data_IF_040538903115
#
_entry.id   IF_040538903115
#
_cell.length_a   1.000
_cell.length_b   1.000
_cell.length_c   1.000
_cell.angle_alpha   90.00
_cell.angle_beta   90.00
_cell.angle_gamma   90.00
#
_symmetry.space_group_name_H-M   'P 1'
#
loop_
_entity.id
_entity.type
_entity.pdbx_description
1 polymer ?
#
# COMPACT_ATOMS: atom_id res chain seq x y z
N UNK A 1 16.24 -23.66 -15.38
CA UNK A 1 16.32 -24.34 -14.12
C UNK A 1 15.56 -23.37 -12.99
N UNK A 2 14.66 -23.09 -12.74
CA UNK A 2 14.54 -23.56 -11.17
C UNK A 2 12.53 -24.28 -11.06
N UNK A 3 12.56 -24.98 -10.21
CA UNK A 3 11.28 -25.72 -9.58
C UNK A 3 10.82 -24.89 -8.65
N UNK A 4 9.36 -25.24 -8.92
CA UNK A 4 8.55 -24.79 -7.88
C UNK A 4 7.72 -26.01 -6.88
N UNK A 5 7.82 -26.38 -6.06
CA UNK A 5 7.05 -27.51 -5.18
C UNK A 5 5.75 -27.36 -4.83
N UNK A 6 5.04 -28.07 -4.46
CA UNK A 6 3.77 -27.91 -4.42
C UNK A 6 3.37 -27.78 -2.94
N UNK A 7 2.32 -27.23 -2.35
CA UNK A 7 1.29 -27.91 -1.12
C UNK A 7 0.14 -27.43 -1.46
N UNK A 8 -0.48 -28.24 -0.79
CA UNK A 8 -1.89 -29.13 -0.35
C UNK A 8 -3.11 -27.93 -0.49
N UNK A 9 -3.86 -27.91 -1.46
CA UNK A 9 -4.77 -27.62 -1.85
C UNK A 9 -6.18 -28.35 -1.55
N UNK A 10 -7.08 -28.36 -0.76
CA UNK A 10 -8.59 -29.15 -0.51
C UNK A 10 -8.82 -29.13 -2.41
N UNK A 11 -9.65 -30.51 -2.08
CA UNK A 11 -10.18 -30.93 -3.87
C UNK A 11 -11.38 -30.55 -4.31
N UNK A 12 -12.58 -30.04 -2.86
CA UNK A 12 -13.82 -29.92 -3.73
C UNK A 12 -14.20 -28.50 -3.74
N UNK A 13 -13.35 -27.77 -4.21
CA UNK A 13 -14.36 -25.71 -4.82
C UNK A 13 -14.15 -25.59 -5.71
N UNK A 14 -12.64 -26.61 -6.73
CA UNK A 14 -11.93 -26.31 -7.63
C UNK A 14 -12.50 -25.99 -9.42
N UNK A 15 -13.54 -27.06 -9.20
CA UNK A 15 -14.70 -27.06 -10.56
C UNK A 15 -15.53 -26.63 -11.38
N UNK A 16 -15.93 -25.68 -10.82
CA UNK A 16 -17.25 -25.18 -11.94
C UNK A 16 -16.92 -23.67 -11.83
N UNK A 17 -16.28 -22.77 -11.54
CA UNK A 17 -15.78 -21.47 -11.32
C UNK A 17 -14.50 -20.56 -11.04
N UNK A 18 -13.47 -20.41 -12.27
CA UNK A 18 -12.51 -19.50 -12.60
C UNK A 18 -11.21 -19.76 -12.45
N UNK A 19 -10.96 -21.45 -11.83
CA UNK A 19 -9.79 -21.92 -12.20
C UNK A 19 -9.30 -23.39 -12.33
N UNK A 20 -9.25 -23.57 -13.62
CA UNK A 20 -10.24 -24.91 -14.49
C UNK A 20 -8.68 -25.08 -14.65
N UNK A 21 -7.46 -25.96 -14.54
CA UNK A 21 -6.42 -26.18 -15.00
C UNK A 21 -6.42 -26.69 -16.76
N UNK A 22 -5.78 -26.52 -17.57
CA UNK A 22 -5.75 -26.66 -19.01
C UNK A 22 -4.87 -28.29 -19.28
N UNK A 23 -3.92 -28.56 -17.98
CA UNK A 23 -3.34 -29.91 -18.45
C UNK A 23 -3.20 -30.64 -17.35
N UNK A 24 -2.94 -32.02 -17.60
CA UNK A 24 -3.01 -32.84 -16.66
C UNK A 24 -1.78 -33.64 -17.08
N UNK A 25 -0.65 -33.77 -16.77
CA UNK A 25 0.62 -35.03 -17.22
C UNK A 25 0.13 -36.55 -16.16
N UNK A 26 0.43 -37.51 -16.76
CA UNK A 26 0.37 -38.98 -16.20
C UNK A 26 1.74 -39.17 -15.80
N UNK A 27 1.47 -40.18 -15.02
CA UNK A 27 2.72 -40.99 -14.85
C UNK A 27 3.00 -41.29 -16.66
N UNK A 28 4.39 -41.41 -16.36
CA UNK A 28 5.25 -41.55 -17.96
C UNK A 28 5.09 -40.43 -18.59
N UNK A 29 5.05 -39.25 -18.06
CA UNK A 29 5.43 -38.12 -19.08
C UNK A 29 4.42 -37.45 -20.00
N UNK A 30 3.08 -38.21 -20.69
CA UNK A 30 2.24 -38.03 -21.47
C UNK A 30 1.36 -36.59 -20.68
N UNK A 31 1.28 -35.84 -21.32
CA UNK A 31 0.10 -34.47 -20.96
C UNK A 31 -0.99 -34.72 -21.69
N UNK A 32 -1.49 -34.83 -21.12
CA UNK A 32 -3.38 -34.71 -21.52
C UNK A 32 -4.24 -33.07 -21.30
N UNK A 33 -4.20 -32.63 -22.43
CA UNK A 33 -4.93 -31.42 -22.62
C UNK A 33 -6.47 -31.76 -21.85
N UNK A 34 -7.16 -30.60 -21.30
CA UNK A 34 -8.34 -30.10 -20.94
C UNK A 34 -8.92 -29.00 -21.60
N UNK A 35 -9.67 -29.50 -22.31
CA UNK A 35 -10.34 -28.80 -23.41
C UNK A 35 -11.76 -28.09 -22.71
N UNK A 36 -12.06 -26.90 -22.81
CA UNK A 36 -13.10 -26.15 -21.67
C UNK A 36 -14.32 -26.99 -22.12
N UNK A 37 -14.66 -27.34 -24.22
CA UNK A 37 -15.88 -27.93 -24.29
C UNK A 37 -16.50 -29.09 -23.74
N UNK A 38 -15.51 -29.77 -23.34
CA UNK A 38 -15.91 -31.65 -23.36
C UNK A 38 -15.66 -31.49 -21.20
N UNK A 39 -16.38 -30.72 -21.23
CA UNK A 39 -16.77 -30.92 -19.54
C UNK A 39 -16.99 -32.61 -19.15
N UNK A 40 -17.50 -33.44 -19.66
CA UNK A 40 -17.73 -34.81 -19.22
C UNK A 40 -16.41 -35.22 -18.98
N UNK A 41 -15.78 -35.27 -20.24
CA UNK A 41 -14.22 -35.79 -19.89
C UNK A 41 -13.16 -35.03 -19.12
N UNK A 42 -13.21 -33.79 -18.64
CA UNK A 42 -12.84 -33.12 -17.54
C UNK A 42 -13.07 -33.60 -16.45
N UNK A 43 -14.50 -33.95 -15.99
CA UNK A 43 -15.10 -34.72 -14.44
C UNK A 43 -14.79 -35.91 -14.64
N UNK A 44 -14.55 -36.63 -15.67
CA UNK A 44 -14.30 -37.75 -15.58
C UNK A 44 -12.33 -38.26 -15.06
N UNK A 45 -11.55 -37.23 -15.90
CA UNK A 45 -10.30 -36.84 -15.61
C UNK A 45 -10.38 -36.63 -14.20
N UNK A 46 -11.07 -35.80 -13.54
CA UNK A 46 -10.68 -35.19 -12.25
C UNK A 46 -11.41 -36.07 -10.90
N UNK A 47 -12.34 -36.87 -11.25
CA UNK A 47 -12.13 -38.25 -10.50
C UNK A 47 -11.28 -39.42 -10.43
N UNK A 48 -10.61 -38.99 -11.44
CA UNK A 48 -9.13 -39.99 -11.77
C UNK A 48 -7.96 -39.63 -11.10
N UNK A 49 -7.87 -38.43 -10.86
CA UNK A 49 -7.16 -37.68 -9.32
C UNK A 49 -7.31 -38.23 -8.46
N UNK A 50 -6.19 -38.78 -7.85
CA UNK A 50 -6.44 -39.53 -6.41
C UNK A 50 -5.59 -38.88 -5.26
N UNK A 51 -5.63 -37.82 -4.17
CA UNK A 51 -4.47 -37.43 -3.43
C UNK A 51 -3.61 -38.44 -2.70
N UNK A 52 -2.31 -38.45 -4.14
CA UNK A 52 -1.11 -39.20 -3.63
C UNK A 52 -0.66 -38.44 -2.30
N UNK A 53 -0.26 -38.74 -1.57
CA UNK A 53 1.19 -38.61 -0.36
C UNK A 53 2.31 -38.92 -1.98
N UNK A 54 3.01 -37.55 -1.73
CA UNK A 54 4.19 -37.14 -2.27
C UNK A 54 4.88 -37.89 -2.18
N UNK A 55 5.47 -38.35 -1.35
CA UNK A 55 6.35 -39.59 -0.69
C UNK A 55 6.14 -41.30 -0.93
N UNK A 56 5.11 -41.43 -1.64
CA UNK A 56 4.72 -42.95 -2.34
C UNK A 56 4.34 -43.34 -3.64
N UNK A 57 4.50 -42.35 -4.73
CA UNK A 57 4.59 -42.36 -5.92
C UNK A 57 6.25 -41.89 -6.72
N UNK A 58 6.61 -43.11 -7.27
CA UNK A 58 7.78 -42.25 -8.28
C UNK A 58 7.49 -41.51 -9.33
N UNK A 59 6.19 -41.70 -10.09
CA UNK A 59 5.35 -40.63 -11.01
C UNK A 59 4.12 -40.29 -10.75
N UNK A 60 3.85 -39.38 -9.46
CA UNK A 60 2.40 -38.74 -9.26
C UNK A 60 2.20 -38.08 -10.68
N UNK A 61 0.11 -38.05 -10.91
CA UNK A 61 -0.28 -36.88 -11.28
C UNK A 61 0.14 -35.90 -10.95
N UNK A 62 0.44 -35.27 -12.24
CA UNK A 62 0.23 -33.69 -11.62
C UNK A 62 -0.30 -32.41 -12.33
N UNK A 63 -1.10 -31.82 -11.62
CA UNK A 63 -2.31 -30.74 -12.16
C UNK A 63 -1.77 -29.54 -12.69
N UNK A 64 -1.54 -29.41 -14.23
CA UNK A 64 -1.11 -27.57 -14.23
C UNK A 64 -1.90 -26.80 -14.39
N UNK A 65 -2.48 -26.16 -13.21
CA UNK A 65 -3.82 -25.24 -12.54
C UNK A 65 -3.17 -24.22 -13.23
N UNK A 66 -4.52 -23.07 -13.12
CA UNK A 66 -4.34 -22.07 -14.04
C UNK A 66 -3.59 -21.15 -12.11
N UNK A 67 -3.02 -19.93 -12.58
CA UNK A 67 -2.30 -18.85 -11.37
C UNK A 67 -3.83 -18.67 -10.80
N UNK A 68 -3.48 -18.57 -9.43
CA UNK A 68 -4.95 -18.87 -8.53
C UNK A 68 -4.41 -17.37 -7.27
N UNK A 69 -5.43 -16.69 -7.09
CA UNK A 69 -5.24 -15.50 -5.50
C UNK A 69 -4.22 -16.30 -4.52
N UNK A 70 -3.27 -15.15 -4.68
CA UNK A 70 -2.68 -15.76 -3.26
C UNK A 70 -1.47 -16.72 -3.55
N UNK A 71 -1.08 -17.14 -5.11
CA UNK A 71 0.09 -17.14 -5.41
C UNK A 71 2.04 -16.39 -5.72
N UNK A 72 2.51 -17.17 -5.31
CA UNK A 72 3.74 -16.31 -5.60
C UNK A 72 4.46 -15.65 -7.42
N UNK A 73 4.44 -14.66 -7.38
CA UNK A 73 4.80 -14.58 -8.78
C UNK A 73 6.45 -13.49 -8.94
N UNK A 74 7.23 -14.13 -9.31
CA UNK A 74 8.62 -13.66 -9.69
C UNK A 74 8.50 -12.36 -10.53
N UNK A 75 8.15 -10.64 -10.08
CA UNK A 75 8.21 -9.66 -11.01
C UNK A 75 9.92 -9.25 -11.25
N UNK A 76 9.77 -8.86 -12.69
CA UNK A 76 11.20 -8.09 -12.56
C UNK A 76 10.79 -6.73 -13.91
N UNK A 77 11.45 -5.76 -13.30
CA UNK A 77 11.85 -4.77 -14.17
C UNK A 77 13.19 -4.75 -14.99
N UNK A 78 13.39 -4.85 -15.95
CA UNK A 78 14.53 -4.51 -16.86
C UNK A 78 14.78 -2.96 -17.11
N UNK A 79 15.93 -2.35 -17.06
CA UNK A 79 17.41 -3.21 -16.51
C UNK A 79 17.19 -3.20 -15.33
N UNK A 80 17.45 -5.04 -14.99
CA UNK A 80 17.42 -5.22 -13.65
C UNK A 80 19.07 -4.92 -12.68
N UNK A 81 19.17 -3.47 -12.99
CA UNK A 81 20.32 -2.78 -12.00
C UNK A 81 20.69 -3.36 -10.14
N UNK A 82 19.68 -3.61 -9.85
CA UNK A 82 20.11 -3.84 -8.82
C UNK A 82 18.70 -5.24 -8.07
N UNK A 83 19.18 -5.74 -7.15
CA UNK A 83 18.12 -7.17 -6.56
C UNK A 83 17.07 -7.14 -6.23
N UNK A 84 16.63 -5.38 -6.00
CA UNK A 84 15.12 -5.17 -5.49
C UNK A 84 14.29 -4.99 -7.12
N UNK A 85 15.00 -4.71 -8.17
CA UNK A 85 14.41 -4.54 -9.07
C UNK A 85 13.70 -5.63 -9.71
N UNK A 86 14.15 -7.38 -9.07
CA UNK A 86 13.64 -8.54 -8.83
C UNK A 86 13.26 -8.81 -7.78
N UNK A 87 11.49 -9.16 -7.81
CA UNK A 87 10.87 -9.41 -6.26
C UNK A 87 9.55 -10.37 -6.70
N UNK A 88 9.18 -11.02 -4.85
CA UNK A 88 8.15 -11.78 -5.28
C UNK A 88 7.09 -11.18 -4.62
N UNK A 89 5.99 -11.33 -5.19
CA UNK A 89 4.86 -10.74 -5.10
C UNK A 89 3.63 -11.71 -4.80
N UNK A 90 2.60 -11.28 -4.56
CA UNK A 90 1.32 -12.06 -3.95
C UNK A 90 0.34 -12.15 -5.19
N UNK A 91 -0.34 -12.71 -5.77
CA UNK A 91 -1.18 -12.92 -7.03
C UNK A 91 -2.53 -12.25 -6.49
N UNK A 92 -3.09 -11.32 -7.21
CA UNK A 92 -4.40 -10.82 -7.15
C UNK A 92 -4.68 -10.79 -8.39
N UNK A 93 -5.71 -11.96 -9.13
CA UNK A 93 -6.39 -12.04 -10.12
C UNK A 93 -7.38 -10.90 -10.68
N UNK A 94 -7.49 -9.60 -11.21
CA UNK A 94 -8.12 -8.78 -11.71
C UNK A 94 -9.22 -9.59 -13.30
N UNK A 95 -10.83 -9.44 -13.09
CA UNK A 95 -11.23 -9.46 -14.25
C UNK A 95 -11.62 -8.68 -14.99
N UNK A 96 -11.11 -8.40 -16.13
CA UNK A 96 -11.64 -7.41 -17.69
C UNK A 96 -10.70 -6.51 -17.50
N UNK A 97 -9.25 -6.62 -16.80
CA UNK A 97 -8.08 -5.63 -17.21
C UNK A 97 -6.84 -6.38 -18.41
N UNK A 98 -6.38 -5.87 -19.03
CA UNK A 98 -5.73 -5.92 -19.77
C UNK A 98 -4.11 -5.62 -19.93
N UNK A 99 -4.11 -4.98 -18.72
CA UNK A 99 -2.54 -4.73 -17.67
C UNK A 99 -2.26 -5.29 -16.45
N UNK A 100 -0.90 -5.42 -16.43
CA UNK A 100 -0.72 -5.85 -14.74
C UNK A 100 -1.27 -4.08 -14.19
N UNK A 101 -1.62 -4.43 -13.00
CA UNK A 101 -1.43 -3.50 -11.98
C UNK A 101 -0.86 -3.55 -10.64
N UNK A 102 -0.68 -3.11 -9.87
CA UNK A 102 0.38 -2.91 -8.66
C UNK A 102 0.61 -1.67 -7.89
N UNK A 103 0.66 -1.79 -6.84
CA UNK A 103 0.96 -0.91 -5.79
C UNK A 103 1.88 0.53 -6.09
N UNK A 104 1.45 1.62 -5.34
CA UNK A 104 2.05 2.47 -5.11
C UNK A 104 3.53 2.48 -4.58
N UNK A 105 3.22 2.20 -3.12
CA UNK A 105 4.47 2.03 -2.53
C UNK A 105 6.15 1.68 -2.87
N UNK A 106 5.78 0.64 -3.86
CA UNK A 106 7.38 -0.16 -3.98
C UNK A 106 7.77 0.30 -4.96
N UNK A 107 6.89 1.14 -5.76
CA UNK A 107 7.54 1.97 -7.07
C UNK A 107 9.42 2.47 -7.09
N UNK A 108 9.55 3.00 -6.54
CA UNK A 108 10.75 3.09 -5.91
C UNK A 108 11.97 2.38 -6.24
N UNK A 109 11.60 1.19 -5.53
CA UNK A 109 12.46 -0.14 -5.75
C UNK A 109 12.49 -0.71 -7.16
N UNK A 110 11.91 -0.73 -8.11
CA UNK A 110 11.86 -1.19 -9.61
C UNK A 110 12.14 0.06 -10.73
N UNK A 111 12.65 1.32 -9.66
CA UNK A 111 12.56 2.58 -10.56
C UNK A 111 11.72 2.53 -11.22
N UNK A 112 10.80 2.51 -11.05
CA UNK A 112 9.80 2.19 -12.00
C UNK A 112 8.74 3.38 -12.23
N UNK A 113 8.46 4.41 -12.81
CA UNK A 113 7.35 5.15 -13.30
C UNK A 113 6.22 4.85 -12.51
N UNK A 114 5.79 3.21 -12.16
CA UNK A 114 4.63 3.05 -12.13
C UNK A 114 4.70 1.78 -11.48
N UNK A 115 4.08 1.68 -10.19
CA UNK A 115 3.35 0.52 -9.44
C UNK A 115 4.20 -0.94 -9.06
N UNK A 116 4.58 -1.22 -8.21
CA UNK A 116 5.17 -2.45 -7.09
C UNK A 116 4.69 -2.83 -6.49
N UNK A 117 5.06 -4.04 -5.46
CA UNK A 117 4.70 -4.86 -3.82
C UNK A 117 5.59 -6.24 -3.16
N UNK A 118 5.86 -5.57 -2.29
CA UNK A 118 7.25 -6.23 -1.98
C UNK A 118 6.84 -6.38 -0.44
N UNK A 119 6.96 -8.41 -0.04
CA UNK A 119 7.09 -8.68 1.29
C UNK A 119 8.29 -8.39 1.96
N UNK A 120 9.34 -8.35 1.43
CA UNK A 120 10.99 -8.46 2.31
C UNK A 120 11.86 -7.72 1.94
N UNK A 121 11.72 -6.23 1.09
CA UNK A 121 13.12 -5.68 0.60
C UNK A 121 12.19 -4.30 1.42
N UNK A 122 12.54 -3.99 2.57
CA UNK A 122 12.10 -2.70 3.11
C UNK A 122 13.08 -1.88 2.63
N UNK A 123 14.13 -1.97 3.23
CA UNK A 123 15.55 -1.23 3.36
C UNK A 123 16.00 -1.54 1.83
N UNK A 124 16.96 -0.85 1.25
CA UNK A 124 17.98 -0.24 0.61
C UNK A 124 19.15 -0.98 1.28
N UNK A 125 19.99 -2.38 0.91
CA UNK A 125 21.15 -3.03 1.30
C UNK A 125 22.45 -2.23 1.65
N UNK A 126 22.37 -1.09 0.28
CA UNK A 126 23.23 -0.39 0.15
C UNK A 126 23.65 0.40 1.55
N UNK A 127 22.66 1.26 1.90
CA UNK A 127 22.34 2.50 3.11
C UNK A 127 21.72 2.19 3.91
N UNK A 128 21.10 0.98 4.18
CA UNK A 128 19.47 0.63 5.36
C UNK A 128 18.61 1.90 5.19
N UNK A 129 18.05 2.59 3.63
CA UNK A 129 17.30 3.66 3.53
C UNK A 129 15.67 3.05 3.27
N UNK A 130 14.78 3.31 3.88
CA UNK A 130 13.55 2.45 3.35
C UNK A 130 13.02 2.74 1.63
N UNK A 131 12.91 1.94 1.27
CA UNK A 131 12.24 1.86 -0.13
C UNK A 131 11.28 1.84 -0.46
N UNK A 132 10.21 1.54 0.71
CA UNK A 132 8.86 1.12 0.43
C UNK A 132 8.12 2.81 1.59
N UNK A 133 7.28 3.58 0.72
CA UNK A 133 6.62 4.71 1.25
C UNK A 133 5.59 4.99 0.52
N UNK A 134 4.26 5.76 0.78
CA UNK A 134 3.12 6.68 0.17
C UNK A 134 4.17 7.37 -0.01
N UNK A 135 3.35 8.23 -1.74
CA UNK A 135 3.99 9.22 -2.79
C UNK A 135 2.79 10.25 -2.50
N UNK A 136 3.29 11.14 -3.12
CA UNK A 136 2.31 12.08 -3.79
C UNK A 136 0.74 12.31 -3.63
N UNK A 137 0.10 12.38 -3.74
CA UNK A 137 -1.23 12.06 -3.47
C UNK A 137 -1.75 11.39 -1.86
N UNK A 138 -1.30 10.60 -1.17
CA UNK A 138 -1.02 9.95 0.09
C UNK A 138 -0.65 11.00 0.91
N UNK A 139 0.87 11.58 0.91
CA UNK A 139 1.32 12.40 1.24
C UNK A 139 0.14 13.66 1.81
N UNK A 140 -0.28 14.03 0.58
CA UNK A 140 -1.57 15.63 0.66
C UNK A 140 -2.25 15.32 1.45
N UNK A 141 -3.28 13.74 1.41
CA UNK A 141 -4.14 13.38 2.01
C UNK A 141 -4.26 13.45 3.34
N UNK A 142 -2.69 12.70 3.75
CA UNK A 142 -1.74 12.59 5.24
C UNK A 142 -2.09 13.77 5.94
N UNK A 143 -1.23 14.76 5.02
CA UNK A 143 -1.44 16.37 5.67
C UNK A 143 -2.76 16.75 5.64
N UNK A 144 -4.02 16.66 4.77
CA UNK A 144 -5.54 17.41 4.75
C UNK A 144 -6.11 16.69 5.82
N UNK A 145 -5.96 15.26 6.04
CA UNK A 145 -6.64 14.62 7.14
C UNK A 145 -6.59 15.15 8.77
N UNK A 146 -4.76 15.18 8.81
CA UNK A 146 -4.19 15.25 10.27
C UNK A 146 -4.49 16.56 10.49
N UNK A 147 -4.34 17.63 9.66
CA UNK A 147 -4.65 19.15 10.27
C UNK A 147 -5.46 19.18 11.27
N UNK A 148 -5.14 19.88 12.17
CA UNK A 148 -5.71 20.45 13.42
C UNK A 148 -7.24 21.23 12.85
N UNK A 149 -8.02 21.25 13.74
CA UNK A 149 -9.33 21.66 13.25
C UNK A 149 -10.46 20.63 12.78
N UNK A 150 -9.72 19.39 11.65
CA UNK A 150 -10.76 18.29 11.03
C UNK A 150 -11.11 17.46 11.50
N UNK A 151 -12.42 17.53 11.66
CA UNK A 151 -13.35 16.76 12.47
C UNK A 151 -13.98 16.22 11.75
N UNK A 152 -14.41 14.69 11.92
CA UNK A 152 -14.96 13.87 11.38
C UNK A 152 -16.46 13.31 11.82
N UNK A 153 -17.50 12.96 11.59
CA UNK A 153 -18.60 12.64 12.43
C UNK A 153 -18.45 10.88 12.38
N UNK A 154 -19.37 10.48 13.26
CA UNK A 154 -19.26 8.99 13.49
C UNK A 154 -19.48 8.44 12.57
N UNK A 155 -20.53 8.74 11.22
CA UNK A 155 -20.21 7.92 10.32
C UNK A 155 -19.35 8.25 9.18
N UNK A 156 -18.64 9.50 8.88
CA UNK A 156 -17.93 9.83 8.22
C UNK A 156 -15.98 8.80 8.66
N UNK A 157 -15.82 8.96 10.42
CA UNK A 157 -14.85 7.96 10.76
C UNK A 157 -14.92 6.82 10.69
N UNK A 158 -16.16 6.48 10.69
CA UNK A 158 -16.63 4.96 10.46
C UNK A 158 -16.24 4.17 9.21
N UNK A 159 -16.63 5.00 7.74
CA UNK A 159 -16.64 4.59 6.75
C UNK A 159 -15.35 4.98 6.31
N UNK A 160 -14.40 5.74 6.79
CA UNK A 160 -12.77 5.36 6.23
C UNK A 160 -12.26 4.78 7.19
N UNK A 161 -12.62 4.13 8.16
CA UNK A 161 -11.81 2.88 9.50
C UNK A 161 -12.19 1.83 8.56
N UNK A 162 -13.39 1.73 7.96
CA UNK A 162 -13.57 0.66 7.51
C UNK A 162 -13.35 0.23 5.92
N UNK A 163 -12.72 1.73 5.13
CA UNK A 163 -12.24 1.46 3.97
C UNK A 163 -10.87 0.61 4.25
N UNK A 164 -10.07 1.84 5.12
CA UNK A 164 -9.12 1.31 5.49
C UNK A 164 -8.52 -0.62 5.74
N UNK A 165 -9.76 -1.12 6.19
CA UNK A 165 -9.74 -2.39 6.85
C UNK A 165 -10.58 -3.54 6.09
N UNK A 166 -11.08 -3.16 4.42
CA UNK A 166 -11.76 -3.78 3.53
C UNK A 166 -10.81 -4.81 3.39
N UNK A 167 -10.07 -5.43 3.53
CA UNK A 167 -9.56 -6.88 2.90
C UNK A 167 -9.33 -7.49 4.51
N UNK A 168 -9.74 -7.16 5.83
CA UNK A 168 -9.97 -7.70 7.03
C UNK A 168 -11.15 -8.05 7.75
N UNK A 169 -11.68 -8.91 8.27
CA UNK A 169 -12.89 -9.49 9.01
C UNK A 169 -12.28 -9.53 10.58
N UNK A 170 -11.63 -8.57 11.08
CA UNK A 170 -11.34 -8.50 12.56
C UNK A 170 -12.07 -7.57 13.33
N UNK A 171 -12.68 -7.25 14.60
CA UNK A 171 -13.43 -7.05 15.12
C UNK A 171 -12.35 -5.93 15.45
N UNK A 172 -12.68 -4.10 15.09
CA UNK A 172 -11.50 -3.25 15.59
C UNK A 172 -12.04 -2.17 16.65
N UNK A 173 -11.08 -2.04 16.81
CA UNK A 173 -11.32 -1.15 18.25
C UNK A 173 -11.38 0.22 17.97
N UNK A 174 -12.26 1.06 18.44
CA UNK A 174 -12.14 2.39 18.33
C UNK A 174 -12.38 3.36 19.42
N UNK A 175 -11.80 4.09 19.11
CA UNK A 175 -11.57 5.30 20.50
C UNK A 175 -12.59 6.33 20.47
N UNK A 176 -12.63 6.56 21.71
CA UNK A 176 -13.95 7.79 22.23
C UNK A 176 -13.78 8.84 20.70
N UNK A 177 -14.92 9.48 21.20
CA UNK A 177 -15.30 11.10 19.91
C UNK A 177 -14.38 11.71 20.60
N UNK A 178 -13.44 13.02 20.14
CA UNK A 178 -12.70 13.81 20.62
C UNK A 178 -13.26 14.86 20.91
N UNK A 179 -14.59 14.87 20.54
CA UNK A 179 -15.53 15.97 21.08
C UNK A 179 -16.90 15.44 21.36
N UNK A 180 -17.43 15.79 22.77
CA UNK A 180 -18.82 15.33 22.78
C UNK A 180 -20.04 15.86 22.46
N UNK A 181 -19.43 17.22 22.60
CA UNK A 181 -20.66 18.34 22.73
C UNK A 181 -20.04 19.33 21.80
N UNK A 182 -20.85 20.23 21.09
CA UNK A 182 -22.63 20.20 20.56
C UNK A 182 -22.89 19.02 19.74
N UNK A 183 -21.87 18.25 19.52
CA UNK A 183 -21.63 16.62 18.21
C UNK A 183 -20.96 16.15 19.01
N UNK A 184 -20.81 15.01 18.95
CA UNK A 184 -20.13 13.68 18.86
C UNK A 184 -19.24 13.73 17.33
N UNK A 185 -18.04 14.15 17.51
CA UNK A 185 -16.97 14.14 16.65
C UNK A 185 -15.32 13.70 17.07
N UNK A 186 -15.12 12.73 16.17
CA UNK A 186 -13.33 12.60 15.52
C UNK A 186 -12.58 13.37 14.96
N UNK A 187 -11.30 13.68 15.37
CA UNK A 187 -10.07 14.11 14.69
C UNK A 187 -9.80 12.89 13.87
N UNK A 188 -9.24 13.74 12.57
CA UNK A 188 -8.12 12.76 11.64
C UNK A 188 -7.34 12.31 12.40
N UNK A 189 -6.27 12.62 13.25
CA UNK A 189 -5.71 11.70 14.11
C UNK A 189 -5.74 10.50 14.84
N UNK A 190 -7.40 10.69 15.06
CA UNK A 190 -7.77 9.64 15.58
C UNK A 190 -8.22 8.50 14.78
N UNK A 191 -8.02 8.80 13.52
CA UNK A 191 -8.61 7.80 12.70
C UNK A 191 -6.72 7.01 12.33
N UNK A 192 -5.79 7.62 12.00
CA UNK A 192 -4.39 7.57 12.18
C UNK A 192 -4.22 6.23 13.35
N UNK A 193 -4.52 6.49 14.56
CA UNK A 193 -4.23 6.49 15.82
C UNK A 193 -4.78 5.10 16.14
N UNK A 194 -6.43 4.45 15.22
CA UNK A 194 -6.99 3.42 15.35
C UNK A 194 -6.37 2.77 14.20
N UNK A 195 -6.10 3.17 13.03
CA UNK A 195 -5.17 2.11 12.38
C UNK A 195 -3.97 1.80 12.51
N UNK A 196 -3.21 2.76 13.65
CA UNK A 196 -2.16 1.82 13.82
C UNK A 196 -2.34 0.82 15.26
N UNK A 197 -3.47 1.10 16.26
CA UNK A 197 -3.92 0.50 17.02
C UNK A 197 -4.35 -1.13 16.80
N UNK A 198 -4.79 -0.63 15.94
CA UNK A 198 -6.11 -2.55 15.09
C UNK A 198 -4.75 -3.24 14.20
N UNK A 199 -3.63 -2.54 14.01
CA UNK A 199 -2.51 -3.21 12.71
C UNK A 199 -1.32 -3.95 13.82
N UNK A 200 -1.18 -3.19 14.96
CA UNK A 200 -0.29 -3.26 16.01
C UNK A 200 -0.64 -5.15 16.82
N UNK A 201 0.26 -5.77 16.97
CA UNK A 201 -0.29 -6.55 17.78
C UNK A 201 -0.90 -6.44 19.64
N UNK A 202 -1.53 -6.87 19.95
CA UNK A 202 -1.79 -6.77 21.08
C UNK A 202 -1.00 -6.76 22.27
N UNK A 203 -0.39 -7.68 22.05
CA UNK A 203 0.63 -7.99 22.58
C UNK A 203 1.79 -7.75 23.07
N UNK A 204 1.88 -6.34 22.26
CA UNK A 204 2.87 -5.23 22.24
C UNK A 204 2.65 -4.09 22.42
N UNK A 205 3.95 -3.41 22.92
CA UNK A 205 3.70 -1.81 23.72
C UNK A 205 3.18 -1.32 22.35
N UNK A 206 2.67 0.09 22.38
CA UNK A 206 2.59 1.46 21.44
C UNK A 206 4.01 1.71 21.01
N UNK A 207 3.63 2.53 19.76
CA UNK A 207 4.74 3.26 19.53
C UNK A 207 5.11 4.54 20.35
N UNK A 208 5.88 5.03 20.82
CA UNK A 208 6.81 6.15 20.83
C UNK A 208 7.49 6.77 19.85
N UNK A 209 7.19 7.64 19.33
CA UNK A 209 7.72 8.21 18.39
C UNK A 209 7.89 10.16 18.31
N UNK A 210 9.39 10.58 18.75
CA UNK A 210 9.46 11.92 18.54
C UNK A 210 9.84 12.12 17.06
N UNK A 211 9.46 12.69 16.44
CA UNK A 211 9.91 13.69 14.98
C UNK A 211 9.74 14.42 14.80
N UNK A 212 10.46 15.34 13.81
CA UNK A 212 10.36 16.58 13.21
C UNK A 212 9.78 16.00 11.95
N UNK A 213 8.64 17.44 11.20
CA UNK A 213 8.11 17.31 10.37
C UNK A 213 8.72 18.36 9.05
N UNK A 214 8.52 18.38 7.62
CA UNK A 214 9.35 19.08 6.47
C UNK A 214 8.67 19.92 6.64
N UNK A 215 7.30 20.18 7.03
CA UNK A 215 6.74 21.78 6.86
C UNK A 215 7.16 22.16 8.37
N UNK A 216 7.87 23.39 7.93
CA UNK A 216 8.27 23.93 9.53
C UNK A 216 6.83 24.86 10.23
N UNK A 217 7.22 25.17 11.24
CA UNK A 217 5.79 26.00 11.56
C UNK A 217 5.06 27.58 10.99
N UNK A 218 6.37 28.32 10.74
CA UNK A 218 6.36 29.18 9.83
C UNK A 218 5.00 29.22 8.79
N UNK A 219 4.93 28.16 8.23
CA UNK A 219 4.17 27.82 6.95
C UNK A 219 2.37 27.70 7.42
N UNK A 220 2.13 27.79 8.93
CA UNK A 220 1.03 27.56 9.49
C UNK A 220 0.73 29.19 10.18
N UNK A 221 1.32 30.10 9.78
CA UNK A 221 0.93 31.40 10.64
C UNK A 221 0.00 32.17 9.75
N UNK A 222 -0.77 32.31 10.34
CA UNK A 222 -2.10 33.39 10.12
C UNK A 222 -2.03 34.35 10.28
N UNK A 223 -2.58 35.45 9.36
CA UNK A 223 -1.99 37.05 9.78
C UNK A 223 -2.96 37.09 11.04
N UNK A 224 -2.45 38.07 11.96
CA UNK A 224 -3.22 38.14 12.88
C UNK A 224 -3.72 36.92 14.13
N UNK A 225 -3.39 35.90 13.87
CA UNK A 225 -3.08 34.57 15.13
C UNK A 225 -1.84 34.48 15.59
N UNK A 226 -1.70 34.55 16.59
CA UNK A 226 -0.41 33.81 17.59
C UNK A 226 -0.19 32.23 16.86
N UNK A 227 0.98 32.81 16.85
CA UNK A 227 2.09 31.04 16.12
C UNK A 227 0.88 29.86 17.47
N UNK A 228 0.83 28.85 16.39
CA UNK A 228 0.52 27.91 17.44
C UNK A 228 1.84 27.39 17.87
N UNK A 229 1.79 26.47 19.64
CA UNK A 229 2.82 26.41 20.43
C UNK A 229 3.66 25.00 19.84
N UNK A 230 2.60 23.94 19.35
CA UNK A 230 2.37 22.68 19.48
C UNK A 230 3.07 22.70 17.33
N UNK A 231 3.96 21.68 16.84
CA UNK A 231 4.09 21.38 15.82
C UNK A 231 2.33 20.74 14.96
N UNK A 232 2.29 21.59 13.73
CA UNK A 232 0.67 21.18 13.41
C UNK A 232 0.67 19.88 12.25
N UNK A 233 2.01 19.29 12.13
CA UNK A 233 1.95 18.28 10.81
C UNK A 233 3.02 17.19 11.05
N UNK A 234 2.60 15.68 10.91
CA UNK A 234 3.31 14.31 10.70
C UNK A 234 3.22 14.05 9.27
N UNK A 235 3.36 15.22 8.46
CA UNK A 235 3.34 15.04 7.26
C UNK A 235 4.10 14.03 6.62
N UNK A 236 5.56 13.29 7.35
CA UNK A 236 6.65 12.53 6.88
C UNK A 236 6.70 11.64 7.35
N UNK A 237 5.94 11.01 8.06
CA UNK A 237 6.05 9.80 8.78
C UNK A 237 5.41 8.11 7.81
N UNK A 238 4.53 8.55 6.24
CA UNK A 238 3.90 7.84 5.73
C UNK A 238 4.87 7.46 4.35
N UNK A 239 6.01 8.43 3.97
CA UNK A 239 6.87 8.16 2.97
C UNK A 239 7.97 7.25 3.57
N UNK A 240 8.94 7.24 2.09
CA UNK A 240 9.97 6.48 2.32
C UNK A 240 11.45 6.97 3.19
N UNK A 241 11.03 7.73 3.88
CA UNK A 241 11.70 8.39 5.26
C UNK A 241 12.60 7.61 5.93
N UNK A 242 13.98 7.65 6.25
CA UNK A 242 14.50 7.25 7.38
C UNK A 242 13.93 7.56 8.28
N UNK A 243 13.70 6.82 9.68
CA UNK A 243 13.02 7.15 11.37
C UNK A 243 11.68 7.62 10.86
N UNK A 244 10.98 7.85 9.73
CA UNK A 244 9.53 8.07 10.09
C UNK A 244 8.46 6.94 10.65
N UNK A 245 7.73 7.01 10.96
CA UNK A 245 6.51 6.37 11.47
C UNK A 245 6.42 4.61 11.17
N UNK A 246 6.97 4.63 9.81
CA UNK A 246 6.81 3.44 8.95
C UNK A 246 7.52 2.30 9.40
N UNK A 247 8.46 3.21 9.02
CA UNK A 247 10.26 2.84 9.33
C UNK A 247 10.60 2.11 10.93
N UNK A 248 10.08 2.77 11.73
CA UNK A 248 9.97 2.48 13.48
C UNK A 248 9.12 1.43 13.31
N UNK A 249 7.75 1.38 13.11
CA UNK A 249 7.21 0.21 12.99
C UNK A 249 7.38 -1.28 11.81
N UNK A 250 8.41 -1.15 11.02
CA UNK A 250 9.07 -2.09 10.16
C UNK A 250 10.31 -2.73 11.64
N UNK A 251 10.95 -1.38 12.01
CA UNK A 251 12.28 -2.33 13.32
C UNK A 251 11.24 -2.79 14.15
N UNK A 252 10.21 -2.23 15.08
CA UNK A 252 9.43 -2.99 16.29
C UNK A 252 8.74 -4.32 15.79
N UNK A 253 7.77 -4.05 14.96
CA UNK A 253 6.94 -5.20 14.59
C UNK A 253 6.92 -5.65 13.38
N UNK A 254 7.67 -5.77 12.92
CA UNK A 254 8.54 -6.67 11.73
C UNK A 254 7.56 -6.17 10.80
N UNK A 255 8.01 -6.34 9.29
CA UNK A 255 8.13 -6.26 8.13
C UNK A 255 6.03 -6.23 7.65
N UNK A 256 5.54 -7.23 8.19
CA UNK A 256 4.46 -8.00 8.27
C UNK A 256 3.50 -7.12 8.45
N UNK A 257 3.80 -6.16 9.83
CA UNK A 257 2.86 -5.12 10.48
C UNK A 257 2.85 -3.93 9.67
N UNK A 258 4.18 -3.40 9.26
CA UNK A 258 4.65 -2.30 8.45
C UNK A 258 3.97 -2.12 7.27
N UNK A 259 3.92 -3.26 6.29
CA UNK A 259 3.42 -3.50 4.93
C UNK A 259 1.76 -3.40 5.54
N UNK A 260 1.67 -4.26 6.33
CA UNK A 260 -0.10 -4.12 6.64
C UNK A 260 -0.38 -2.91 6.68
N UNK A 261 0.31 -1.59 7.60
CA UNK A 261 -0.03 -0.71 7.77
C UNK A 261 0.24 0.48 6.81
N UNK A 262 1.20 0.39 6.46
CA UNK A 262 0.80 0.96 4.55
C UNK A 262 -0.11 0.64 3.58
N UNK A 263 -0.28 -0.41 3.42
CA UNK A 263 -2.02 -1.08 2.76
C UNK A 263 -2.99 -0.40 3.79
N UNK A 264 -2.78 -0.32 4.82
CA UNK A 264 -4.17 0.47 5.25
C UNK A 264 -4.41 2.13 5.44
N UNK A 265 -3.31 2.52 5.28
CA UNK A 265 -3.18 4.03 4.85
C UNK A 265 -3.41 4.34 3.68
N UNK A 266 -2.55 3.94 2.78
CA UNK A 266 -2.65 4.07 1.56
C UNK A 266 -4.28 3.80 1.20
N UNK A 267 -5.18 2.30 1.45
CA UNK A 267 -6.39 2.98 1.15
C UNK A 267 -7.26 4.05 1.37
N UNK A 268 -7.00 3.94 3.21
CA UNK A 268 -7.87 5.21 3.90
C UNK A 268 -7.66 6.98 3.05
N UNK A 269 -6.14 6.94 2.61
CA UNK A 269 -6.02 8.31 1.98
C UNK A 269 -6.29 8.48 0.47
N UNK A 270 -6.54 7.25 -0.22
CA UNK A 270 -7.23 7.17 -1.81
C UNK A 270 -9.02 7.51 -1.03
N UNK A 271 -9.68 6.45 0.18
CA UNK A 271 -10.97 7.08 0.29
C UNK A 271 -11.24 8.45 0.72
N UNK A 272 -10.02 8.51 1.51
CA UNK A 272 -10.23 10.34 1.79
C UNK A 272 -10.55 11.37 0.98
N UNK A 273 -9.33 11.60 0.04
CA UNK A 273 -9.10 12.05 -1.04
C UNK A 273 -10.15 11.81 -2.57
N UNK A 274 -10.90 10.72 -2.41
CA UNK A 274 -12.13 10.94 -3.52
C UNK A 274 -12.88 11.48 -2.78
N UNK A 275 -13.46 11.32 -1.61
CA UNK A 275 -14.67 12.51 -1.02
C UNK A 275 -14.00 13.89 -0.68
N UNK A 276 -13.25 14.75 -0.38
CA UNK A 276 -12.72 15.40 -0.43
C UNK A 276 -12.11 16.69 -1.39
N UNK A 277 -11.40 15.74 -2.38
CA UNK A 277 -10.40 16.38 -3.52
C UNK A 277 -9.62 16.96 -3.54
N UNK A 278 -8.47 17.18 -4.24
CA UNK A 278 -7.69 17.92 -4.33
C UNK A 278 -7.32 18.57 -5.27
N UNK A 279 -7.10 20.23 -5.95
CA UNK A 279 -6.32 20.75 -7.19
C UNK A 279 -5.73 21.60 -6.38
N UNK A 280 -5.09 22.17 -8.02
CA UNK A 280 -4.29 22.87 -7.86
C UNK A 280 -4.35 24.12 -9.16
N UNK A 281 -4.79 25.26 -8.84
CA UNK A 281 -5.30 26.41 -9.79
C UNK A 281 -4.09 27.11 -10.13
N UNK A 282 -3.91 28.20 -10.69
CA UNK A 282 -3.28 29.25 -11.95
C UNK A 282 -3.37 29.83 -10.69
N UNK A 283 -4.00 30.51 -9.77
CA UNK A 283 -4.18 31.23 -8.76
C UNK A 283 -3.02 30.95 -8.03
N UNK A 284 -2.67 29.30 -7.52
CA UNK A 284 -1.70 28.80 -6.78
C UNK A 284 -0.50 29.26 -6.74
N UNK A 285 -0.04 29.73 -8.47
CA UNK A 285 0.79 29.64 -8.94
C UNK A 285 1.71 31.28 -8.67
N UNK A 286 0.37 31.67 -8.91
CA UNK A 286 0.18 33.64 -9.17
C UNK A 286 0.98 33.64 -7.79
N UNK A 287 1.85 34.79 -7.69
CA UNK A 287 2.88 35.57 -6.68
C UNK A 287 1.79 37.37 -6.13
N UNK A 288 2.26 37.19 -5.39
CA UNK A 288 1.30 38.48 -4.54
C UNK A 288 1.96 39.71 -5.22
N UNK A 289 1.09 40.94 -5.86
CA UNK A 289 1.80 42.20 -6.50
C UNK A 289 2.58 42.83 -5.80
N UNK A 290 2.73 42.66 -3.99
CA UNK A 290 4.17 43.46 -3.53
C UNK A 290 4.95 42.11 -3.36
N UNK A 291 4.95 41.11 -3.69
CA UNK A 291 6.27 40.30 -3.32
C UNK A 291 6.98 40.15 -4.81
N UNK A 292 6.09 40.36 -5.98
CA UNK A 292 6.42 40.37 -7.48
C UNK A 292 6.80 41.93 -7.52
N UNK A 293 6.48 43.32 -7.02
CA UNK A 293 7.25 44.37 -6.81
C UNK A 293 8.72 44.46 -6.04
N UNK A 294 8.78 43.47 -5.33
CA UNK A 294 9.95 43.54 -4.42
C UNK A 294 11.34 42.77 -5.28
N UNK A 295 10.49 41.29 -6.10
CA UNK A 295 11.49 40.41 -7.37
C UNK A 295 12.00 41.26 -8.68
N UNK A 296 11.43 42.54 -9.59
CA UNK A 296 11.57 43.36 -9.97
C UNK A 296 12.28 44.16 -9.78
N UNK A 297 12.25 44.59 -8.40
CA UNK A 297 13.01 45.96 -7.89
C UNK A 297 14.90 44.85 -7.97
N UNK A 298 15.01 43.84 -6.85
CA UNK A 298 16.26 42.70 -7.65
C UNK A 298 16.62 42.73 -8.47
N UNK A 299 15.63 42.58 -9.55
CA UNK A 299 16.36 41.85 -10.86
C UNK A 299 16.72 43.15 -11.57
N UNK A 300 16.41 44.33 -11.23
CA UNK A 300 16.51 45.83 -12.14
C UNK A 300 18.11 46.16 -11.13
N UNK A 301 18.07 45.75 -10.00
CA UNK A 301 19.33 45.66 -8.90
C UNK A 301 20.59 45.11 -9.84
N UNK A 302 20.45 43.72 -9.94
CA UNK A 302 20.92 42.45 -10.50
C UNK A 302 21.62 42.62 -11.80
N UNK A 303 20.69 43.55 -12.80
CA UNK A 303 21.07 44.11 -13.93
C UNK A 303 21.92 45.22 -14.04
N UNK A 304 22.28 45.98 -13.37
CA UNK A 304 23.34 47.37 -12.90
C UNK A 304 24.54 46.36 -12.88
N UNK A 305 24.49 45.31 -11.78
CA UNK A 305 26.06 45.01 -11.21
C UNK A 305 26.73 44.43 -12.45
N UNK A 306 26.31 44.05 -13.88
CA UNK A 306 27.22 43.33 -14.87
C UNK A 306 28.00 44.23 -15.71
N UNK A 307 27.52 45.99 -15.68
CA UNK A 307 28.15 46.90 -16.23
C UNK A 307 29.52 47.35 -15.64
#
# INVERSE_FOLDING_TARGET
AYIFFFKEASFSKLLCNFFSANFIQKPGGFTQILSKQKCNERNAAAKRLQPGDSSRLPYPFQVLRHLDRGDLMLMNRQPSLHKPSMMGHRTRVLKGQRALRLNYAPCKAYNADFDANVGSNFLVPKDGTPLLGLIQDHVVSGVLLTIRGRFFSKEDFMHLVLSAFAETTQRLIIPPPAMLKPRRLWSGKQIISTILRNCIPLDKPLLNLRSKAKTPLSCWKVDGCEMPEFNMSESEHYGSTQYGLIHCCWDLYGHRHAIRILSCLSRLFTTHLQYHGFTLGVADILVRKEADKKRRKEIEALRKCGN
#
